data_IF_771309045528
#
_entry.id   IF_771309045528
#
_cell.length_a   1.000
_cell.length_b   1.000
_cell.length_c   1.000
_cell.angle_alpha   90.00
_cell.angle_beta   90.00
_cell.angle_gamma   90.00
#
_symmetry.space_group_name_H-M   'P 1'
#
loop_
_entity.id
_entity.type
_entity.pdbx_description
1 polymer ?
#
# COMPACT_ATOMS: atom_id res chain seq x y z
N UNK A 1 -9.18 -19.10 6.78
CA UNK A 1 -8.54 -18.44 7.61
C UNK A 1 -7.12 -17.29 6.91
N UNK A 2 -6.71 -16.04 7.23
CA UNK A 2 -6.28 -15.07 6.19
C UNK A 2 -4.41 -15.95 6.88
N UNK A 3 -3.77 -15.53 5.99
CA UNK A 3 -2.36 -15.47 6.20
C UNK A 3 -1.49 -14.78 6.53
N UNK A 4 -0.48 -13.99 7.50
CA UNK A 4 -0.49 -12.95 7.66
C UNK A 4 0.78 -12.32 6.91
N UNK A 5 1.47 -11.62 6.81
CA UNK A 5 3.01 -10.81 6.16
C UNK A 5 3.00 -9.91 6.94
N UNK A 6 4.01 -9.04 6.68
CA UNK A 6 4.86 -8.13 7.36
C UNK A 6 4.31 -7.25 6.07
N UNK A 7 3.91 -5.99 6.11
CA UNK A 7 4.06 -4.67 5.42
C UNK A 7 4.69 -3.64 6.25
N UNK A 8 4.61 -2.56 5.29
CA UNK A 8 5.02 -0.98 5.91
C UNK A 8 3.61 -0.69 5.27
N UNK A 9 2.89 0.16 6.71
CA UNK A 9 1.71 0.82 6.21
C UNK A 9 1.58 1.90 7.22
N UNK A 10 0.57 3.06 6.65
CA UNK A 10 0.51 4.00 7.56
C UNK A 10 -1.14 3.46 8.35
N UNK A 11 -1.66 4.24 9.80
CA UNK A 11 -3.12 4.38 9.90
C UNK A 11 -3.42 5.68 9.50
N UNK A 12 -2.87 6.82 9.44
CA UNK A 12 -2.68 8.68 9.52
C UNK A 12 -1.84 8.88 8.97
N UNK A 13 -2.14 10.23 7.90
CA UNK A 13 -1.39 10.95 7.19
C UNK A 13 -0.22 11.70 8.10
N UNK A 14 0.72 11.87 7.95
CA UNK A 14 1.76 12.48 8.19
C UNK A 14 3.18 12.32 8.10
N UNK A 15 4.02 12.76 8.35
CA UNK A 15 5.42 12.47 8.15
C UNK A 15 6.18 11.10 8.15
N UNK A 16 7.52 10.94 8.38
CA UNK A 16 7.74 9.63 8.08
C UNK A 16 7.60 8.60 9.48
N UNK A 17 7.69 9.70 10.71
CA UNK A 17 6.94 8.12 12.20
C UNK A 17 5.66 7.85 11.56
N UNK A 18 4.77 8.26 10.31
CA UNK A 18 3.00 7.49 10.81
C UNK A 18 3.62 6.11 9.67
N UNK A 19 4.86 5.88 9.46
CA UNK A 19 5.38 4.58 8.65
C UNK A 19 5.88 3.78 9.81
N UNK A 20 4.79 2.12 9.79
CA UNK A 20 5.14 1.54 10.61
C UNK A 20 4.87 -0.04 9.89
N UNK A 21 6.38 -0.82 9.97
CA UNK A 21 6.23 -2.27 9.94
C UNK A 21 5.59 -3.14 10.87
N UNK A 22 4.60 -3.75 9.84
CA UNK A 22 3.55 -4.50 11.49
C UNK A 22 3.02 -5.41 10.49
N UNK A 23 2.78 -6.74 10.80
CA UNK A 23 2.07 -7.33 10.48
C UNK A 23 0.35 -7.23 9.97
N UNK A 24 0.15 -7.16 9.08
CA UNK A 24 -1.34 -7.37 8.40
C UNK A 24 -1.57 -8.63 7.31
N UNK A 25 -3.26 -8.64 6.77
CA UNK A 25 -3.83 -9.48 6.39
C UNK A 25 -3.23 -9.68 4.91
N UNK A 26 -2.39 -11.11 4.20
CA UNK A 26 -1.94 -11.06 3.12
C UNK A 26 -3.51 -11.03 2.23
N UNK A 27 -3.39 -10.20 0.74
CA UNK A 27 -4.12 -10.37 0.23
C UNK A 27 -4.75 -11.31 -0.33
N UNK A 28 -5.99 -11.31 -0.40
CA UNK A 28 -6.91 -12.64 -1.55
C UNK A 28 -6.82 -12.20 -2.82
N UNK A 29 -6.69 -13.00 -3.58
CA UNK A 29 -6.68 -12.41 -5.44
C UNK A 29 -8.34 -13.00 -5.29
N UNK A 30 -8.80 -11.77 -6.39
CA UNK A 30 -10.07 -11.71 -6.77
C UNK A 30 -10.32 -12.05 -8.04
N UNK A 31 -11.16 -12.30 -8.78
CA UNK A 31 -11.32 -12.50 -10.07
C UNK A 31 -11.06 -11.32 -10.99
N UNK A 32 -10.57 -11.69 -12.07
CA UNK A 32 -9.39 -10.59 -12.97
C UNK A 32 -7.99 -10.18 -11.98
N UNK A 33 -7.86 -10.50 -11.07
CA UNK A 33 -6.62 -10.32 -10.36
C UNK A 33 -5.27 -11.12 -10.37
N UNK A 34 -4.19 -11.09 -9.87
CA UNK A 34 -2.97 -11.83 -9.97
C UNK A 34 -2.16 -11.61 -8.44
N UNK A 35 -2.13 -12.29 -7.55
CA UNK A 35 -1.11 -11.88 -6.40
C UNK A 35 0.49 -12.26 -7.20
N UNK A 36 0.94 -11.45 -5.91
CA UNK A 36 2.08 -11.45 -6.65
C UNK A 36 3.47 -11.48 -5.28
N UNK A 37 4.34 -12.52 -5.26
CA UNK A 37 5.17 -12.06 -4.43
C UNK A 37 6.05 -11.24 -4.60
N UNK A 38 6.42 -10.31 -3.97
CA UNK A 38 7.22 -9.26 -4.01
C UNK A 38 8.66 -9.24 -3.69
N UNK A 39 9.18 -9.39 -5.09
CA UNK A 39 10.68 -9.02 -4.25
C UNK A 39 11.83 -7.72 -4.35
N UNK A 40 11.06 -6.86 -4.82
CA UNK A 40 11.56 -5.53 -4.66
C UNK A 40 10.19 -4.14 -5.07
N UNK A 41 10.22 -3.16 -4.54
CA UNK A 41 9.82 -2.41 -4.95
C UNK A 41 10.24 -0.79 -5.37
N UNK A 42 9.95 0.12 -5.69
CA UNK A 42 10.99 1.41 -6.08
C UNK A 42 9.83 2.48 -5.17
N UNK A 43 10.63 3.47 -4.37
CA UNK A 43 9.84 4.80 -3.81
C UNK A 43 9.86 5.50 -4.95
N UNK A 44 8.63 6.18 -5.28
CA UNK A 44 8.55 7.46 -6.08
C UNK A 44 8.11 8.50 -5.36
N UNK A 45 8.17 9.93 -5.94
CA UNK A 45 7.64 11.15 -5.18
C UNK A 45 6.26 11.08 -4.70
N UNK A 46 4.92 10.46 -5.74
CA UNK A 46 4.03 9.90 -5.46
C UNK A 46 3.49 9.71 -3.34
N UNK A 47 4.53 8.72 -3.47
CA UNK A 47 4.74 8.14 -2.18
C UNK A 47 4.60 8.58 -1.04
N UNK A 48 5.40 10.13 -1.02
CA UNK A 48 5.89 11.10 -0.03
C UNK A 48 4.41 11.74 0.00
N UNK A 49 3.87 12.27 -1.30
CA UNK A 49 2.79 13.26 -1.28
C UNK A 49 1.58 12.59 -0.75
N UNK A 50 0.99 11.01 -1.05
CA UNK A 50 0.51 10.51 -0.33
C UNK A 50 0.42 10.01 1.51
N UNK A 51 1.80 9.81 1.88
CA UNK A 51 1.76 10.07 3.24
C UNK A 51 1.73 11.26 3.79
N UNK A 52 1.76 12.64 3.51
CA UNK A 52 1.16 13.42 4.26
C UNK A 52 0.00 13.57 3.93
N UNK A 53 -0.85 13.21 2.74
CA UNK A 53 -2.45 13.59 2.63
C UNK A 53 -2.49 14.55 1.33
N UNK A 54 -1.55 14.51 0.44
CA UNK A 54 -1.11 15.66 -0.36
C UNK A 54 -2.06 16.96 -0.13
N UNK A 55 -1.36 17.46 1.09
CA UNK A 55 -1.87 18.88 1.80
C UNK A 55 -1.03 20.29 1.01
N UNK A 56 -1.08 20.11 0.02
CA UNK A 56 -0.79 21.11 -0.75
C UNK A 56 -1.43 21.42 -2.07
N UNK A 57 -2.60 20.23 -2.15
CA UNK A 57 -3.94 20.23 -2.78
C UNK A 57 -4.78 21.05 -2.48
N UNK A 58 -5.78 21.78 -2.48
CA UNK A 58 -7.04 22.30 -2.50
C UNK A 58 -7.82 20.56 -1.56
N UNK A 59 -8.63 20.97 -0.39
CA UNK A 59 -9.17 20.05 0.02
C UNK A 59 -10.07 18.97 -0.47
N UNK A 60 -10.63 19.57 -1.81
CA UNK A 60 -11.75 18.77 -2.38
C UNK A 60 -11.14 17.40 -3.54
N UNK A 61 -9.54 18.09 -2.99
CA UNK A 61 -8.79 16.73 -4.30
C UNK A 61 -7.73 16.15 -3.66
N UNK A 62 -8.11 16.82 -2.05
CA UNK A 62 -7.14 15.58 -0.91
C UNK A 62 -7.39 14.14 -1.11
N UNK A 63 -6.72 12.77 -0.96
CA UNK A 63 -7.28 11.82 -1.02
C UNK A 63 -8.43 11.61 0.49
N UNK A 64 -8.96 10.51 0.29
CA UNK A 64 -10.03 9.92 1.29
C UNK A 64 -9.54 8.47 1.53
N UNK A 65 -8.63 7.98 1.50
CA UNK A 65 -8.89 6.44 1.67
C UNK A 65 -8.73 5.75 3.07
N UNK A 66 -8.94 4.40 2.97
CA UNK A 66 -9.72 3.48 4.00
C UNK A 66 -8.15 3.33 4.60
N UNK A 67 -8.11 3.62 6.13
CA UNK A 67 -6.64 3.35 6.58
C UNK A 67 -6.68 1.66 7.61
N UNK A 68 -6.12 0.78 7.31
CA UNK A 68 -4.34 1.42 7.35
C UNK A 68 -3.90 1.10 5.81
N UNK A 69 -2.88 2.19 5.06
CA UNK A 69 -2.77 2.43 4.04
C UNK A 69 -1.50 1.50 3.28
N UNK A 70 -1.22 1.23 2.49
CA UNK A 70 0.19 0.46 1.64
C UNK A 70 0.21 1.10 0.68
N UNK A 71 1.49 1.79 0.58
CA UNK A 71 1.73 3.11 -0.50
C UNK A 71 2.72 2.12 -1.37
N UNK A 72 3.02 2.85 -2.47
CA UNK A 72 3.47 2.29 -4.01
C UNK A 72 2.87 2.35 -4.78
N UNK A 73 3.23 2.29 -5.73
CA UNK A 73 2.61 2.41 -7.16
C UNK A 73 3.29 0.92 -8.31
N UNK A 74 4.21 0.59 -7.89
CA UNK A 74 5.50 -0.48 -8.83
C UNK A 74 5.48 -1.66 -7.64
N UNK A 75 5.70 -2.69 -8.68
CA UNK A 75 6.40 -3.79 -7.75
C UNK A 75 7.10 -4.69 -8.74
N UNK A 76 8.24 -5.20 -8.27
CA UNK A 76 8.61 -6.62 -9.20
C UNK A 76 8.29 -7.73 -8.26
N UNK A 77 8.20 -8.83 -9.52
CA UNK A 77 7.68 -10.28 -8.06
C UNK A 77 7.32 -10.99 -8.70
N UNK A 78 7.01 -12.55 -8.49
CA UNK A 78 6.69 -13.45 -8.77
C UNK A 78 5.08 -13.80 -8.82
N UNK A 79 4.35 -14.53 -10.04
CA UNK A 79 3.12 -14.38 -9.45
C UNK A 79 2.97 -15.90 -8.38
N UNK A 80 2.29 -15.52 -7.37
CA UNK A 80 1.53 -16.65 -6.23
C UNK A 80 0.47 -17.18 -6.67
N UNK A 81 -0.14 -16.27 -6.83
CA UNK A 81 -1.38 -17.15 -7.10
C UNK A 81 -2.61 -16.08 -8.16
N UNK A 82 -3.71 -16.60 -9.19
CA UNK A 82 -4.03 -16.12 -10.16
C UNK A 82 -5.59 -15.65 -10.10
N UNK A 83 -6.57 -14.92 -9.62
CA UNK A 83 -7.94 -15.43 -9.89
C UNK A 83 -8.41 -16.02 -11.15
N UNK A 84 -9.67 -16.29 -10.83
CA UNK A 84 -10.34 -16.49 -11.60
C UNK A 84 -11.17 -16.00 -12.88
#
# INVERSE_FOLDING_TARGET
MNEMMKAVQLHSFGGPEVLLYEDTSRPEVQAGEVLIQVHAASLNPPDLYLRDGYRALPPEWQPSPNFPLILGTDVSGVVAAVGD
#
